data_IF_666519690376
#
_entry.id   IF_666519690376
#
_cell.length_a   1.000
_cell.length_b   1.000
_cell.length_c   1.000
_cell.angle_alpha   90.00
_cell.angle_beta   90.00
_cell.angle_gamma   90.00
#
_symmetry.space_group_name_H-M   'P 1'
#
loop_
_entity.id
_entity.type
_entity.pdbx_description
1 polymer ?
#
# COMPACT_ATOMS: atom_id res chain seq x y z
N UNK A 1 -13.34 -3.54 24.43
CA UNK A 1 -13.52 -4.44 23.08
C UNK A 1 -13.22 -3.72 21.87
N UNK A 2 -13.19 -4.72 20.92
CA UNK A 2 -12.55 -4.56 19.17
C UNK A 2 -14.09 -5.40 18.56
N UNK A 3 -14.09 -4.65 17.35
CA UNK A 3 -14.87 -4.76 16.09
C UNK A 3 -14.40 -4.50 15.08
N UNK A 4 -15.29 -4.93 13.98
CA UNK A 4 -14.26 -4.66 12.44
C UNK A 4 -15.78 -4.20 11.88
N UNK A 5 -15.56 -3.79 10.17
CA UNK A 5 -16.40 -3.37 9.22
C UNK A 5 -16.02 -3.49 7.82
N UNK A 6 -16.45 -3.71 7.03
CA UNK A 6 -17.59 -4.57 6.83
C UNK A 6 -17.52 -5.86 7.54
N UNK A 7 -18.28 -6.75 7.55
CA UNK A 7 -18.21 -7.93 8.22
C UNK A 7 -19.49 -9.07 7.75
N UNK A 8 -19.40 -9.81 6.27
CA UNK A 8 -17.86 -10.13 6.05
C UNK A 8 -16.98 -9.31 5.16
N UNK A 9 -16.03 -9.44 5.06
CA UNK A 9 -14.80 -8.38 4.43
C UNK A 9 -15.21 -8.23 3.39
N UNK A 10 -15.06 -7.06 2.36
CA UNK A 10 -15.03 -7.03 0.70
C UNK A 10 -13.65 -7.36 -0.17
N UNK A 11 -13.51 -8.01 -0.82
CA UNK A 11 -11.88 -7.97 -1.33
C UNK A 11 -11.27 -6.71 -1.68
N UNK A 12 -10.16 -6.37 -1.18
CA UNK A 12 -9.09 -4.99 -2.00
C UNK A 12 -9.86 -3.73 -1.28
N UNK A 13 -10.53 -3.99 -0.21
CA UNK A 13 -11.10 -2.68 0.58
C UNK A 13 -10.37 -2.42 1.64
N UNK A 14 -10.34 -1.33 2.67
CA UNK A 14 -9.61 -1.19 3.77
C UNK A 14 -10.99 -1.33 4.66
N UNK A 15 -10.26 -2.38 5.75
CA UNK A 15 -11.33 -2.70 6.96
C UNK A 15 -11.19 -1.83 8.03
N UNK A 16 -11.90 -1.46 8.54
CA UNK A 16 -12.78 0.04 9.75
C UNK A 16 -12.62 -0.80 11.03
N UNK A 17 -11.83 -0.87 11.74
CA UNK A 17 -11.88 -1.30 13.42
C UNK A 17 -12.28 -0.34 13.94
N UNK A 18 -13.13 -0.52 15.35
CA UNK A 18 -13.97 0.57 16.33
C UNK A 18 -13.43 -0.50 17.47
N UNK A 19 -12.81 0.97 18.47
CA UNK A 19 -12.53 0.41 19.60
C UNK A 19 -13.77 0.63 20.76
N UNK A 20 -14.30 -0.14 21.38
CA UNK A 20 -15.03 0.12 22.47
C UNK A 20 -14.62 -0.10 23.66
N UNK A 21 -13.60 0.10 24.02
CA UNK A 21 -12.92 0.66 25.68
C UNK A 21 -12.59 1.31 26.17
N UNK A 22 -12.89 1.66 27.19
CA UNK A 22 -12.86 3.53 27.99
C UNK A 22 -11.87 2.85 29.09
N UNK A 23 -11.03 4.44 29.44
CA UNK A 23 -10.31 4.35 30.87
C UNK A 23 -8.73 4.14 30.36
N UNK A 24 -8.30 4.23 28.86
CA UNK A 24 -7.37 4.29 28.79
C UNK A 24 -7.02 5.72 28.22
N UNK A 25 -5.48 6.09 28.04
CA UNK A 25 -5.18 7.33 27.74
C UNK A 25 -4.44 6.97 26.16
N UNK A 26 -4.32 5.88 25.65
CA UNK A 26 -3.89 5.64 24.29
C UNK A 26 -4.36 3.83 23.95
N UNK A 27 -3.81 4.04 22.95
CA UNK A 27 -4.42 2.22 21.99
C UNK A 27 -3.39 2.30 21.29
N UNK A 28 -2.21 0.80 21.52
CA UNK A 28 -1.97 0.27 20.49
C UNK A 28 -2.91 -0.66 19.50
N UNK A 29 -2.92 -0.47 18.17
CA UNK A 29 -3.45 -0.93 17.02
C UNK A 29 -2.09 -2.24 16.23
N UNK A 30 -2.65 -3.44 16.51
CA UNK A 30 -2.13 -4.49 15.60
C UNK A 30 -2.88 -5.79 14.30
N UNK A 31 -2.39 -5.26 13.55
CA UNK A 31 -3.49 -5.78 12.54
C UNK A 31 -3.26 -7.56 12.29
N UNK A 32 -2.00 -8.34 13.00
CA UNK A 32 -1.82 -9.09 12.31
C UNK A 32 -0.91 -9.66 11.10
N UNK A 33 -0.67 -9.03 10.46
CA UNK A 33 0.50 -9.42 9.39
C UNK A 33 1.45 -8.48 9.49
N UNK A 34 1.72 -8.02 10.78
CA UNK A 34 3.03 -7.64 11.07
C UNK A 34 3.14 -5.60 11.05
N UNK A 35 2.09 -4.84 10.63
CA UNK A 35 1.50 -3.57 10.87
C UNK A 35 1.20 -3.24 12.16
N UNK A 36 1.36 -2.07 12.68
CA UNK A 36 0.69 -1.49 14.26
C UNK A 36 0.40 -0.56 13.94
N UNK A 37 -0.56 0.40 14.49
CA UNK A 37 -0.66 1.59 14.88
C UNK A 37 -0.72 2.49 16.38
N UNK A 38 -0.03 3.60 16.53
CA UNK A 38 -0.31 4.00 17.86
C UNK A 38 -1.58 5.13 17.77
N UNK A 39 -2.49 5.30 18.57
CA UNK A 39 -3.62 6.35 18.47
C UNK A 39 -3.68 6.69 19.90
N UNK A 40 -4.52 8.04 19.73
CA UNK A 40 -4.78 8.36 21.09
C UNK A 40 -6.10 8.33 21.55
N UNK A 41 -6.69 8.67 22.93
CA UNK A 41 -7.71 8.43 23.80
C UNK A 41 -9.41 8.63 22.84
N UNK A 42 -8.88 9.59 21.87
CA UNK A 42 -10.29 9.90 21.10
C UNK A 42 -10.73 9.14 19.75
N UNK A 43 -9.59 8.62 19.42
CA UNK A 43 -8.97 7.47 18.17
C UNK A 43 -9.93 6.45 18.13
N UNK A 44 -11.26 6.43 18.34
CA UNK A 44 -11.68 4.77 18.41
C UNK A 44 -12.17 4.17 16.88
N UNK A 45 -11.30 4.85 15.77
CA UNK A 45 -11.48 4.08 15.29
C UNK A 45 -10.28 3.93 13.94
N UNK A 46 -9.69 2.96 13.53
CA UNK A 46 -8.85 3.01 12.58
C UNK A 46 -9.37 2.17 11.15
N UNK A 47 -8.17 2.67 10.00
CA UNK A 47 -8.72 1.54 8.99
C UNK A 47 -7.37 1.27 8.68
N UNK A 48 -7.44 -0.21 7.89
CA UNK A 48 -6.37 -0.83 7.43
C UNK A 48 -6.34 -1.57 6.32
N UNK A 49 -5.83 -1.84 5.29
CA UNK A 49 -5.95 -2.29 4.19
C UNK A 49 -4.68 -3.58 4.23
N UNK A 50 -5.33 -5.05 4.07
CA UNK A 50 -4.34 -6.17 3.96
C UNK A 50 -4.06 -6.11 2.69
N UNK A 51 -2.30 -6.68 2.09
CA UNK A 51 -2.06 -7.17 0.90
C UNK A 51 -1.77 -8.67 0.86
N UNK A 52 -2.60 -9.40 1.45
CA UNK A 52 -2.41 -10.79 1.34
C UNK A 52 -3.98 -11.71 1.93
N UNK A 53 -4.42 -12.25 1.40
CA UNK A 53 -5.40 -12.99 1.39
C UNK A 53 -4.77 -13.72 2.89
N UNK A 54 -6.14 -13.92 4.02
CA UNK A 54 -5.76 -15.23 5.14
C UNK A 54 -6.44 -14.14 6.26
N UNK A 55 -6.38 -15.06 6.97
CA UNK A 55 -7.43 -14.93 8.86
C UNK A 55 -5.85 -14.51 9.64
N UNK A 56 -6.54 -12.86 9.71
CA UNK A 56 -5.56 -12.30 10.91
C UNK A 56 -5.90 -11.56 12.14
N UNK A 57 -5.39 -11.74 13.35
CA UNK A 57 -5.60 -11.37 14.49
C UNK A 57 -5.51 -10.28 14.67
N UNK A 58 -6.00 -9.13 14.23
CA UNK A 58 -6.56 -7.97 14.97
C UNK A 58 -6.62 -7.09 16.24
N UNK A 59 -6.32 -6.94 16.91
CA UNK A 59 -5.86 -6.67 18.32
C UNK A 59 -5.64 -4.80 18.60
N UNK A 60 -6.45 -4.56 19.67
CA UNK A 60 -6.24 -3.49 20.41
C UNK A 60 -6.01 -3.72 21.82
N UNK A 61 -4.59 -2.67 21.87
CA UNK A 61 -3.90 -2.77 23.39
C UNK A 61 -4.39 -1.60 23.89
N UNK A 62 -5.56 -1.14 24.89
CA UNK A 62 -5.27 -0.28 26.10
C UNK A 62 -4.60 -0.05 26.72
N UNK A 63 -4.25 1.52 26.94
CA UNK A 63 -2.90 1.68 27.89
C UNK A 63 -3.48 2.79 28.86
N UNK A 64 -3.29 3.19 29.66
CA UNK A 64 -3.72 4.12 30.98
C UNK A 64 -2.46 4.91 31.49
N UNK A 65 -2.17 6.06 32.06
CA UNK A 65 -0.94 6.46 32.44
C UNK A 65 -0.38 6.23 33.18
N UNK A 66 -1.11 5.16 33.86
CA UNK A 66 -0.59 3.89 35.62
C UNK A 66 0.06 3.05 34.27
N UNK A 67 0.47 2.70 33.38
CA UNK A 67 0.76 2.12 32.40
C UNK A 67 0.08 0.36 32.70
N UNK A 68 -0.46 0.28 33.14
CA UNK A 68 -2.05 -1.03 32.83
C UNK A 68 -2.38 -0.79 31.31
N UNK A 69 -2.19 -2.35 30.99
CA UNK A 69 -2.71 -2.50 29.76
C UNK A 69 -3.69 -3.74 29.49
N UNK A 70 -4.91 -3.41 28.63
CA UNK A 70 -6.11 -4.30 28.52
C UNK A 70 -5.79 -4.92 27.36
N UNK A 71 -6.10 -6.13 26.46
CA UNK A 71 -5.86 -6.54 24.97
C UNK A 71 -7.01 -7.21 24.63
N UNK A 72 -7.54 -6.60 23.49
CA UNK A 72 -8.83 -6.94 23.04
C UNK A 72 -8.56 -7.63 21.79
N UNK A 73 -9.08 -8.67 21.11
CA UNK A 73 -8.49 -9.08 19.77
C UNK A 73 -9.69 -10.03 19.00
N UNK A 74 -9.69 -9.88 17.59
CA UNK A 74 -11.09 -10.40 16.95
C UNK A 74 -10.26 -10.73 15.66
N UNK A 75 -10.90 -12.45 15.01
CA UNK A 75 -10.05 -12.49 14.22
C UNK A 75 -10.99 -12.16 12.91
N UNK A 76 -10.01 -11.83 11.52
CA UNK A 76 -10.74 -11.08 10.62
C UNK A 76 -9.52 -11.90 9.46
N UNK A 77 -11.24 -12.24 8.53
CA UNK A 77 -10.70 -13.54 7.07
C UNK A 77 -10.93 -12.50 6.27
N UNK A 78 -9.46 -12.12 5.43
CA UNK A 78 -9.11 -11.49 4.11
C UNK A 78 -9.11 -11.96 3.23
N UNK A 79 -9.63 -11.32 2.15
CA UNK A 79 -9.65 -11.97 0.53
C UNK A 79 -9.23 -10.93 -0.31
N UNK A 80 -8.03 -11.16 -0.60
CA UNK A 80 -7.38 -10.22 -2.12
C UNK A 80 -7.34 -10.54 -3.23
N UNK A 81 -8.25 -10.21 -4.17
CA UNK A 81 -8.25 -10.34 -5.70
C UNK A 81 -6.97 -9.75 -6.14
N UNK A 82 -5.76 -10.67 -6.93
CA UNK A 82 -4.51 -10.42 -7.35
C UNK A 82 -5.33 -9.36 -8.58
N UNK A 83 -4.31 -8.11 -8.48
CA UNK A 83 -4.76 -7.39 -9.97
C UNK A 83 -3.50 -6.10 -9.88
N UNK A 84 -3.05 -5.44 -11.19
CA UNK A 84 -2.15 -4.45 -11.05
C UNK A 84 -2.63 -3.76 -12.74
N UNK A 85 -2.12 -1.99 -12.30
CA UNK A 85 -2.36 -1.10 -13.27
C UNK A 85 -0.53 -0.31 -13.65
N UNK A 86 -0.69 -0.15 -14.62
CA UNK A 86 0.50 1.18 -15.06
C UNK A 86 -0.36 2.00 -15.84
N UNK A 87 -0.15 3.46 -15.09
CA UNK A 87 -1.12 4.44 -15.44
C UNK A 87 0.37 4.64 -16.92
N UNK A 88 -0.38 5.53 -18.06
CA UNK A 88 -0.12 5.73 -19.44
C UNK A 88 0.53 7.10 -19.64
N UNK A 89 0.43 8.08 -18.54
CA UNK A 89 1.32 9.11 -18.53
C UNK A 89 0.99 9.88 -16.84
N UNK A 90 2.29 10.65 -16.93
CA UNK A 90 2.06 11.50 -15.73
C UNK A 90 2.86 12.71 -16.02
N UNK A 91 2.68 13.91 -14.80
CA UNK A 91 3.45 14.95 -15.20
C UNK A 91 4.35 15.53 -14.19
N UNK A 92 5.35 15.43 -13.75
CA UNK A 92 6.21 15.75 -12.90
C UNK A 92 6.17 17.58 -12.99
N UNK A 93 5.45 18.28 -12.72
CA UNK A 93 5.72 19.73 -12.87
C UNK A 93 5.57 20.37 -11.30
N UNK A 94 5.30 19.83 -9.97
CA UNK A 94 5.70 19.89 -8.55
C UNK A 94 4.65 20.73 -8.00
N UNK A 95 3.26 20.24 -8.89
CA UNK A 95 2.19 20.88 -8.89
C UNK A 95 1.46 20.00 -7.34
N UNK A 96 1.97 18.70 -7.03
CA UNK A 96 1.34 17.42 -6.34
C UNK A 96 0.75 16.63 -6.64
N UNK A 97 0.10 16.71 -7.62
CA UNK A 97 -0.72 15.97 -8.36
C UNK A 97 -0.07 15.33 -9.76
N UNK A 98 -0.11 13.95 -10.05
CA UNK A 98 0.91 13.01 -10.74
C UNK A 98 2.44 13.15 -10.98
N UNK A 99 2.81 13.74 -10.19
CA UNK A 99 4.62 14.37 -9.80
C UNK A 99 5.25 13.29 -10.30
N UNK A 100 4.71 11.79 -9.83
CA UNK A 100 5.43 10.58 -9.83
C UNK A 100 4.32 9.65 -10.41
N UNK A 101 5.18 8.71 -11.32
CA UNK A 101 4.27 7.58 -11.88
C UNK A 101 4.67 5.97 -11.37
N UNK A 102 3.39 5.62 -10.10
CA UNK A 102 3.76 4.24 -9.42
C UNK A 102 2.77 2.80 -10.51
N UNK A 103 3.79 2.17 -9.69
CA UNK A 103 2.52 0.87 -10.24
C UNK A 103 1.46 0.64 -9.03
N UNK A 104 -0.03 0.14 -9.25
CA UNK A 104 -1.20 0.59 -8.68
C UNK A 104 -1.13 -1.11 -8.53
N UNK A 105 -1.43 -1.79 -7.74
CA UNK A 105 -2.04 -2.97 -7.08
C UNK A 105 -2.34 -3.45 -5.96
N UNK A 106 -3.23 -4.67 -5.93
CA UNK A 106 -3.31 -5.74 -5.26
C UNK A 106 -2.62 -6.94 -4.56
N UNK A 107 -2.24 -7.28 -4.14
CA UNK A 107 -1.60 -8.60 -3.68
C UNK A 107 -0.12 -8.53 -4.03
N UNK A 108 0.57 -7.77 -4.27
CA UNK A 108 1.88 -7.39 -5.27
C UNK A 108 2.86 -7.95 -3.56
N UNK A 109 3.26 -9.13 -3.85
CA UNK A 109 4.71 -9.66 -3.42
C UNK A 109 6.24 -9.18 -3.52
N UNK A 110 6.13 -9.29 -4.59
CA UNK A 110 7.63 -8.85 -5.61
C UNK A 110 7.46 -8.50 -6.98
N UNK A 111 8.31 -7.35 -7.26
CA UNK A 111 8.09 -6.26 -7.92
C UNK A 111 8.97 -6.09 -9.35
N UNK A 112 9.52 -5.86 -10.12
CA UNK A 112 11.04 -5.60 -10.77
C UNK A 112 10.12 -4.45 -12.22
N UNK A 113 10.63 -3.47 -12.07
CA UNK A 113 9.37 -2.55 -12.73
C UNK A 113 10.82 -1.95 -13.33
N UNK A 114 10.96 -2.04 -14.54
CA UNK A 114 12.76 -1.35 -15.80
C UNK A 114 11.71 -0.30 -16.65
N UNK A 115 12.19 1.13 -16.47
CA UNK A 115 11.91 2.19 -17.41
C UNK A 115 12.87 2.45 -18.16
N UNK A 116 12.79 2.23 -19.70
CA UNK A 116 13.71 2.88 -20.68
C UNK A 116 13.50 4.03 -21.72
N UNK A 117 14.67 4.84 -21.73
CA UNK A 117 14.28 5.80 -22.45
C UNK A 117 14.19 5.16 -24.28
N UNK A 118 14.08 6.05 -25.23
CA UNK A 118 13.91 5.84 -26.50
C UNK A 118 14.96 5.02 -27.03
N UNK A 119 16.57 5.19 -26.28
CA UNK A 119 17.77 4.77 -26.81
C UNK A 119 17.97 3.16 -26.20
N UNK A 120 16.71 2.89 -25.42
CA UNK A 120 17.24 1.67 -24.49
C UNK A 120 18.05 2.00 -23.43
N UNK A 121 18.21 2.75 -22.83
CA UNK A 121 19.21 3.14 -21.64
C UNK A 121 17.85 3.25 -20.42
N UNK A 122 17.96 2.66 -19.52
CA UNK A 122 17.51 2.02 -18.31
C UNK A 122 17.23 3.60 -17.42
N UNK A 123 16.33 4.02 -17.30
CA UNK A 123 16.78 5.34 -16.44
C UNK A 123 15.51 5.46 -15.30
N UNK A 124 15.21 4.18 -14.79
CA UNK A 124 14.28 3.76 -13.58
C UNK A 124 14.39 2.42 -13.22
N UNK A 125 14.48 2.29 -12.08
CA UNK A 125 14.02 0.93 -11.64
C UNK A 125 13.56 0.66 -9.97
N UNK A 126 12.07 -0.01 -10.04
CA UNK A 126 11.14 0.38 -9.09
C UNK A 126 11.27 -1.45 -8.85
N UNK A 127 11.23 -1.87 -7.42
CA UNK A 127 11.24 -2.85 -6.77
C UNK A 127 9.45 -3.31 -5.67
N UNK A 128 8.96 -1.92 -5.76
CA UNK A 128 7.98 -1.90 -4.53
C UNK A 128 7.01 -1.17 -5.45
N UNK A 129 5.91 -1.60 -5.19
CA UNK A 129 4.46 -0.60 -5.90
C UNK A 129 4.70 0.91 -5.14
N UNK A 130 5.24 1.00 -4.14
CA UNK A 130 5.45 2.46 -2.96
C UNK A 130 6.59 3.23 -3.97
N UNK A 131 7.53 2.52 -4.50
CA UNK A 131 8.71 3.35 -5.18
C UNK A 131 8.12 3.81 -6.80
N UNK A 132 8.08 5.22 -6.70
CA UNK A 132 7.16 5.77 -8.02
C UNK A 132 8.92 6.08 -8.57
N UNK A 133 8.26 6.68 -10.34
CA UNK A 133 9.25 7.07 -10.97
C UNK A 133 9.30 8.89 -11.13
N UNK A 134 9.89 9.80 -10.73
CA UNK A 134 9.75 11.41 -10.86
C UNK A 134 10.20 11.76 -12.10
N UNK A 135 10.73 11.36 -12.86
CA UNK A 135 10.61 11.86 -14.55
C UNK A 135 12.18 12.26 -14.55
N UNK A 136 12.97 11.53 -13.21
CA UNK A 136 14.78 11.96 -13.66
C UNK A 136 15.34 10.92 -14.09
N UNK A 137 16.53 11.11 -14.04
CA UNK A 137 17.76 9.98 -14.23
C UNK A 137 18.86 10.61 -13.69
N UNK A 138 19.80 9.97 -12.59
CA UNK A 138 20.99 10.51 -11.74
C UNK A 138 20.91 11.93 -11.57
N UNK A 139 19.33 12.32 -10.95
CA UNK A 139 19.72 13.52 -10.71
C UNK A 139 19.17 15.00 -11.74
N UNK A 140 18.47 14.34 -13.17
CA UNK A 140 18.64 15.27 -14.02
C UNK A 140 17.05 15.05 -14.48
N UNK A 141 16.11 15.96 -15.18
CA UNK A 141 14.99 15.98 -15.58
C UNK A 141 15.26 15.34 -16.76
N UNK A 142 14.10 14.08 -17.27
CA UNK A 142 14.06 13.44 -18.50
C UNK A 142 12.98 14.23 -19.48
N UNK A 143 13.27 14.22 -20.75
CA UNK A 143 12.70 14.75 -21.78
C UNK A 143 11.17 14.40 -21.75
N UNK A 144 10.25 15.41 -22.05
CA UNK A 144 8.72 15.19 -22.47
C UNK A 144 8.99 14.00 -24.13
N UNK A 145 8.92 12.96 -23.47
CA UNK A 145 9.17 12.02 -24.57
C UNK A 145 8.02 10.45 -23.85
N UNK A 146 7.85 9.62 -25.08
CA UNK A 146 7.36 8.31 -24.34
C UNK A 146 8.65 7.48 -24.26
N UNK A 147 8.17 6.85 -23.06
CA UNK A 147 9.51 5.90 -22.25
C UNK A 147 9.10 4.19 -22.12
N UNK A 148 9.62 3.51 -22.46
CA UNK A 148 8.79 2.17 -22.98
C UNK A 148 9.73 1.63 -21.24
N UNK A 149 8.37 0.66 -20.87
CA UNK A 149 8.34 -0.33 -19.68
C UNK A 149 8.30 -2.02 -19.69
N UNK A 150 9.49 -2.59 -18.51
CA UNK A 150 8.95 -3.82 -18.53
C UNK A 150 8.55 -3.73 -16.82
N UNK A 151 7.89 -4.94 -16.45
CA UNK A 151 7.14 -4.67 -15.56
C UNK A 151 7.20 -6.58 -15.40
N UNK A 152 7.66 -7.04 -14.42
CA UNK A 152 7.65 -8.09 -13.70
C UNK A 152 6.76 -8.43 -12.07
N UNK A 153 5.82 -9.10 -11.80
CA UNK A 153 4.91 -9.29 -10.70
C UNK A 153 4.78 -10.65 -9.98
N UNK A 154 5.10 -10.96 -9.04
CA UNK A 154 5.01 -12.13 -8.35
C UNK A 154 3.59 -11.51 -7.06
N UNK A 155 2.67 -12.59 -7.36
CA UNK A 155 1.46 -11.93 -6.15
C UNK A 155 1.81 -12.43 -4.67
N UNK A 156 0.93 -12.26 -4.26
CA UNK A 156 1.05 -13.58 -2.60
C UNK A 156 0.90 -14.57 -2.63
N UNK A 157 -0.12 -14.65 -3.48
CA UNK A 157 -0.94 -16.29 -4.02
C UNK A 157 0.23 -17.11 -4.56
N UNK A 158 1.54 -16.26 -4.83
CA UNK A 158 2.33 -16.89 -5.76
C UNK A 158 2.43 -17.15 -7.53
N UNK A 159 1.42 -16.70 -7.76
CA UNK A 159 0.97 -15.96 -9.21
C UNK A 159 1.96 -15.21 -9.89
N UNK A 160 2.35 -15.23 -11.17
CA UNK A 160 3.33 -14.06 -12.24
C UNK A 160 2.55 -13.33 -13.05
N UNK A 161 3.04 -12.48 -12.87
CA UNK A 161 2.98 -11.64 -14.18
C UNK A 161 3.85 -10.61 -14.80
N UNK A 162 3.87 -10.75 -16.11
CA UNK A 162 4.65 -10.10 -16.83
C UNK A 162 3.78 -8.48 -17.73
N UNK A 163 4.22 -7.48 -17.82
CA UNK A 163 3.79 -6.31 -18.45
C UNK A 163 4.55 -5.75 -19.14
N UNK A 164 4.47 -5.38 -20.22
CA UNK A 164 5.28 -4.48 -21.37
C UNK A 164 4.21 -3.27 -21.94
N UNK A 165 5.04 -1.94 -21.77
CA UNK A 165 3.61 -1.07 -22.27
C UNK A 165 4.73 0.46 -22.38
N UNK A 166 4.15 1.83 -22.57
CA UNK A 166 4.84 3.20 -22.54
C UNK A 166 4.26 3.86 -21.59
N UNK A 167 4.92 4.42 -21.33
CA UNK A 167 4.53 6.07 -20.35
C UNK A 167 5.04 7.22 -20.90
N UNK A 168 4.14 7.43 -21.52
CA UNK A 168 4.28 9.36 -21.42
C UNK A 168 4.39 10.17 -20.57
N UNK A 169 5.67 10.94 -20.28
CA UNK A 169 6.30 11.84 -19.46
C UNK A 169 5.93 13.80 -20.39
N UNK A 170 4.89 14.03 -19.33
CA UNK A 170 4.26 15.29 -19.81
C UNK A 170 5.06 16.86 -18.65
N UNK A 171 4.78 17.68 -19.09
CA UNK A 171 5.23 18.81 -18.02
C UNK A 171 3.80 20.26 -18.17
#
# INVERSE_FOLDING_TARGET
GISFSPDPTEPNTPVTFTNSSFGADRYKWTFGDGDSLFTNRIDTTVKHLYNATGTYNACVIAINDAGCADTSCVPVAITIVPGFNVPNAFSPNGDGVNDRIFVRGFGISKMSWRIYNRWGTLVYFGTSPSDGWDGTYNGKLQPQEVYHYTLEIEFSNKEKATKKGDITLLR
#
